data_IF_134690009337
#
_entry.id   IF_134690009337
#
_cell.length_a   1.000
_cell.length_b   1.000
_cell.length_c   1.000
_cell.angle_alpha   90.00
_cell.angle_beta   90.00
_cell.angle_gamma   90.00
#
_symmetry.space_group_name_H-M   'P 1'
#
loop_
_entity.id
_entity.type
_entity.pdbx_description
1 polymer ?
#
# COMPACT_ATOMS: atom_id res chain seq x y z
N UNK A 1 3.34 -50.96 44.39
CA UNK A 1 3.74 -49.86 44.54
C UNK A 1 3.06 -49.41 42.69
N UNK A 2 1.98 -48.77 42.70
CA UNK A 2 1.85 -48.12 41.57
C UNK A 2 2.24 -46.93 41.18
N UNK A 3 3.45 -46.63 40.14
CA UNK A 3 3.68 -45.17 40.09
C UNK A 3 3.04 -44.16 39.07
N UNK A 4 1.59 -43.67 39.52
CA UNK A 4 1.00 -42.49 38.88
C UNK A 4 2.38 -42.14 37.86
N UNK A 5 2.04 -42.23 36.68
CA UNK A 5 3.00 -40.70 35.68
C UNK A 5 1.70 -39.71 35.94
N UNK A 6 1.67 -38.60 36.44
CA UNK A 6 1.10 -37.68 36.34
C UNK A 6 1.26 -37.19 34.73
N UNK A 7 0.27 -36.93 33.76
CA UNK A 7 0.48 -35.88 32.65
C UNK A 7 0.58 -34.59 32.75
N UNK A 8 1.58 -34.34 32.76
CA UNK A 8 1.89 -32.88 32.73
C UNK A 8 0.77 -32.11 31.20
N UNK A 9 -0.14 -31.27 31.62
CA UNK A 9 -0.79 -30.31 31.06
C UNK A 9 -0.28 -29.60 30.06
N UNK A 10 0.60 -29.67 28.80
CA UNK A 10 1.23 -28.72 28.35
C UNK A 10 -0.29 -27.46 28.40
N UNK A 11 -0.22 -26.73 29.37
CA UNK A 11 -0.98 -25.03 28.65
C UNK A 11 -0.36 -24.34 27.37
N UNK A 12 -1.20 -24.21 26.42
CA UNK A 12 -0.82 -23.40 25.03
C UNK A 12 -1.63 -21.91 25.63
N UNK A 13 -0.29 -21.23 25.83
CA UNK A 13 -0.33 -19.87 25.60
C UNK A 13 0.19 -19.55 24.36
N UNK A 14 -0.30 -19.53 23.27
CA UNK A 14 0.44 -19.88 21.73
C UNK A 14 0.53 -18.37 20.80
N UNK A 15 -0.32 -17.56 20.95
CA UNK A 15 -0.55 -16.03 20.39
C UNK A 15 0.46 -15.51 19.33
N UNK A 16 2.14 -15.11 20.42
CA UNK A 16 2.97 -14.80 20.01
C UNK A 16 3.67 -15.17 18.79
N UNK A 17 4.03 -16.85 18.91
CA UNK A 17 4.32 -17.75 18.34
C UNK A 17 4.18 -17.92 17.06
N UNK A 18 2.62 -18.70 16.86
CA UNK A 18 1.57 -18.69 15.42
C UNK A 18 2.07 -17.18 14.78
N UNK A 19 2.10 -16.19 15.37
CA UNK A 19 2.28 -14.69 14.40
C UNK A 19 3.56 -14.92 13.55
N UNK A 20 4.39 -15.33 14.75
CA UNK A 20 5.73 -15.44 13.73
C UNK A 20 6.03 -16.39 13.18
N UNK A 21 5.57 -17.25 13.24
CA UNK A 21 5.78 -18.95 12.46
C UNK A 21 4.84 -18.33 10.98
N UNK A 22 3.96 -17.76 11.53
CA UNK A 22 3.09 -17.18 9.87
C UNK A 22 3.54 -16.12 9.54
N UNK A 23 3.72 -15.01 10.11
CA UNK A 23 4.62 -14.20 8.90
C UNK A 23 5.99 -14.70 8.34
N UNK A 24 6.56 -15.83 8.79
CA UNK A 24 8.15 -16.24 8.52
C UNK A 24 7.65 -17.17 7.18
N UNK A 25 6.65 -18.02 7.63
CA UNK A 25 6.31 -19.01 6.17
C UNK A 25 6.11 -18.34 5.30
N UNK A 26 5.09 -17.54 5.06
CA UNK A 26 5.05 -16.14 4.35
C UNK A 26 6.43 -15.78 3.33
N UNK A 27 7.58 -15.01 4.37
CA UNK A 27 8.52 -14.45 3.87
C UNK A 27 8.71 -16.14 2.93
N UNK A 28 9.36 -16.98 3.96
CA UNK A 28 10.50 -18.31 3.15
C UNK A 28 9.12 -18.91 1.69
N UNK A 29 8.17 -18.86 1.41
CA UNK A 29 7.29 -19.24 0.42
C UNK A 29 7.86 -18.40 -0.78
N UNK A 30 7.66 -17.30 0.34
CA UNK A 30 7.34 -16.10 -1.34
C UNK A 30 8.67 -15.53 -1.62
N UNK A 31 9.80 -15.89 -0.86
CA UNK A 31 11.22 -15.26 -0.86
C UNK A 31 11.70 -13.74 -1.03
N UNK A 32 11.00 -13.98 0.38
CA UNK A 32 10.90 -12.10 0.58
C UNK A 32 11.57 -12.14 2.47
N UNK A 33 13.18 -11.48 2.38
CA UNK A 33 13.67 -11.70 3.81
C UNK A 33 12.57 -11.38 4.91
N UNK A 34 12.65 -12.27 5.87
CA UNK A 34 11.99 -12.14 6.84
C UNK A 34 12.23 -10.80 7.66
N UNK A 35 12.99 -10.20 7.64
CA UNK A 35 12.96 -8.84 8.09
C UNK A 35 12.09 -7.95 7.25
N UNK A 36 12.10 -7.90 6.04
CA UNK A 36 10.75 -7.23 5.59
C UNK A 36 9.86 -7.05 5.36
N UNK A 37 9.39 -8.68 5.47
CA UNK A 37 8.28 -8.76 6.09
C UNK A 37 7.69 -8.59 7.43
N UNK A 38 8.27 -8.35 8.59
CA UNK A 38 8.02 -8.08 9.80
C UNK A 38 8.38 -5.96 9.71
N UNK A 39 9.13 -5.57 9.01
CA UNK A 39 8.92 -4.34 8.77
C UNK A 39 6.97 -3.77 8.13
N UNK A 40 7.04 -4.57 6.89
CA UNK A 40 5.65 -4.17 6.65
C UNK A 40 4.66 -4.49 7.29
N UNK A 41 4.62 -5.79 8.36
CA UNK A 41 3.69 -5.82 9.37
C UNK A 41 3.65 -4.66 10.74
N UNK A 42 5.31 -4.40 10.49
CA UNK A 42 5.07 -3.46 11.93
C UNK A 42 4.94 -1.92 12.01
N UNK A 43 5.40 -0.97 10.83
CA UNK A 43 5.29 -0.10 9.86
C UNK A 43 4.21 0.64 10.30
N UNK A 44 2.82 -0.08 9.78
CA UNK A 44 1.50 0.55 10.11
C UNK A 44 1.11 0.62 11.39
N UNK A 45 1.40 -0.21 12.17
CA UNK A 45 1.21 -0.41 13.42
C UNK A 45 2.23 0.88 14.65
N UNK A 46 3.35 0.32 14.91
CA UNK A 46 4.01 1.37 15.29
C UNK A 46 4.08 3.02 14.89
N UNK A 47 4.02 3.46 13.89
CA UNK A 47 3.84 4.31 13.32
C UNK A 47 2.13 5.00 13.78
N UNK A 48 1.39 4.64 13.67
CA UNK A 48 0.00 4.83 14.43
C UNK A 48 0.52 5.47 15.67
N UNK A 49 0.95 4.42 16.65
CA UNK A 49 1.60 4.59 17.92
C UNK A 49 2.50 5.81 18.39
N UNK A 50 3.14 6.34 16.98
CA UNK A 50 4.17 7.41 16.93
C UNK A 50 3.26 8.45 16.85
N UNK A 51 2.11 8.62 15.98
CA UNK A 51 1.54 9.43 15.84
C UNK A 51 0.46 10.03 16.32
N UNK A 52 0.03 8.58 17.72
CA UNK A 52 -1.00 9.39 19.06
C UNK A 52 0.08 9.66 20.04
N UNK A 53 0.97 9.45 19.93
CA UNK A 53 2.20 9.93 21.07
C UNK A 53 2.15 11.18 20.66
N UNK A 54 2.45 11.60 18.96
CA UNK A 54 2.94 13.38 18.77
C UNK A 54 1.36 13.76 18.86
N UNK A 55 0.55 13.50 19.15
CA UNK A 55 -0.87 14.25 18.72
C UNK A 55 -1.36 14.71 20.21
N UNK A 56 -0.26 13.70 21.61
CA UNK A 56 -0.49 14.23 23.41
C UNK A 56 0.67 14.86 22.96
N UNK A 57 1.45 15.17 22.54
CA UNK A 57 2.76 15.85 23.17
C UNK A 57 2.85 16.95 22.31
N UNK A 58 2.69 17.20 20.92
CA UNK A 58 2.57 18.14 20.15
C UNK A 58 2.01 17.96 18.99
N UNK A 59 0.80 18.49 19.08
CA UNK A 59 -0.52 18.64 18.09
C UNK A 59 0.17 19.24 16.63
N UNK A 60 1.27 20.48 16.88
CA UNK A 60 1.49 21.46 15.30
C UNK A 60 2.24 20.33 14.88
N UNK A 61 2.86 19.26 15.36
CA UNK A 61 4.21 18.35 14.87
C UNK A 61 3.27 17.15 13.94
N UNK A 62 2.36 16.93 14.85
CA UNK A 62 1.07 15.70 14.51
C UNK A 62 0.41 16.17 13.00
N UNK A 63 0.04 17.54 12.87
CA UNK A 63 -0.50 18.07 11.61
C UNK A 63 0.68 18.70 10.70
N UNK A 64 1.47 18.91 11.00
CA UNK A 64 2.95 19.11 10.01
C UNK A 64 2.96 17.88 9.39
N UNK A 65 3.36 16.59 10.36
CA UNK A 65 3.49 15.32 9.38
C UNK A 65 2.50 14.79 8.26
N UNK A 66 1.47 15.07 8.85
CA UNK A 66 -0.06 14.64 8.07
C UNK A 66 -0.31 15.70 6.91
N UNK A 67 0.02 17.31 6.87
CA UNK A 67 -0.65 17.72 5.86
C UNK A 67 -0.23 17.45 4.11
N UNK A 68 -1.11 18.07 3.56
CA UNK A 68 -0.60 18.10 2.40
C UNK A 68 1.14 18.46 1.92
N UNK A 69 1.93 18.23 1.19
CA UNK A 69 3.33 17.94 0.43
C UNK A 69 4.05 18.06 1.72
N UNK A 70 4.03 17.40 2.67
CA UNK A 70 4.16 16.48 4.09
C UNK A 70 4.80 15.50 3.79
N UNK A 71 5.64 14.88 4.91
CA UNK A 71 6.45 13.41 4.47
C UNK A 71 5.83 12.17 4.25
N UNK A 72 4.26 11.92 4.77
CA UNK A 72 3.58 10.95 4.58
C UNK A 72 2.58 11.39 3.53
N UNK A 73 2.09 12.25 2.72
CA UNK A 73 1.60 12.49 1.36
C UNK A 73 2.84 11.87 0.35
N UNK A 74 4.03 12.81 0.72
CA UNK A 74 5.02 12.29 -0.41
C UNK A 74 5.41 10.62 -0.10
N UNK A 75 5.57 10.09 1.04
CA UNK A 75 5.32 8.37 0.95
C UNK A 75 4.40 8.00 0.16
N UNK A 76 2.82 8.36 0.27
CA UNK A 76 1.84 8.00 -0.51
C UNK A 76 2.00 7.74 -1.74
N UNK A 77 2.78 9.24 -2.49
CA UNK A 77 3.17 9.05 -3.66
C UNK A 77 3.94 8.00 -4.44
N UNK A 78 5.15 8.06 -3.25
CA UNK A 78 6.05 7.06 -3.80
C UNK A 78 6.15 5.66 -3.46
N UNK A 79 4.94 5.18 -2.56
CA UNK A 79 4.24 4.03 -2.43
C UNK A 79 3.47 3.49 -3.57
N UNK A 80 2.35 4.58 -4.49
CA UNK A 80 1.42 4.48 -5.71
C UNK A 80 2.87 3.83 -6.66
N UNK A 81 3.72 5.30 -6.95
CA UNK A 81 4.29 5.26 -8.03
C UNK A 81 5.54 3.89 -8.20
N UNK A 82 5.70 2.94 -7.15
CA UNK A 82 6.15 2.14 -7.02
C UNK A 82 5.18 0.89 -7.21
N UNK A 83 4.15 1.14 -6.77
CA UNK A 83 3.16 -0.01 -7.16
C UNK A 83 2.56 0.00 -8.66
N UNK A 84 2.69 1.29 -9.17
CA UNK A 84 2.60 1.34 -10.68
C UNK A 84 3.48 0.42 -11.59
N UNK A 85 5.28 0.51 -11.26
CA UNK A 85 6.46 -0.03 -11.54
C UNK A 85 6.18 -1.57 -11.54
N UNK A 86 5.79 -1.96 -10.52
CA UNK A 86 5.70 -3.59 -10.25
C UNK A 86 4.52 -4.24 -10.82
N UNK A 87 3.48 -3.40 -10.59
CA UNK A 87 2.55 -3.86 -11.86
C UNK A 87 2.51 -3.98 -13.11
N UNK A 88 2.96 -2.88 -13.82
CA UNK A 88 3.32 -2.98 -15.43
C UNK A 88 4.87 -4.04 -15.24
N UNK A 89 5.43 -4.22 -14.29
CA UNK A 89 6.68 -5.28 -14.26
C UNK A 89 6.12 -6.40 -14.67
N UNK A 90 5.11 -6.98 -13.75
CA UNK A 90 3.87 -7.73 -12.91
C UNK A 90 3.46 -7.93 -14.78
N UNK A 91 2.84 -7.25 -15.31
CA UNK A 91 2.16 -7.08 -16.69
C UNK A 91 2.99 -7.68 -18.15
N UNK A 92 4.25 -7.07 -18.15
CA UNK A 92 5.45 -7.91 -18.84
C UNK A 92 5.60 -8.84 -19.04
N UNK A 93 5.91 -9.45 -17.38
CA UNK A 93 6.04 -10.91 -16.97
C UNK A 93 4.97 -12.01 -17.42
N UNK A 94 3.73 -11.37 -17.19
CA UNK A 94 2.63 -12.13 -17.45
C UNK A 94 2.41 -12.46 -18.82
N UNK A 95 2.43 -11.51 -20.10
CA UNK A 95 2.26 -11.36 -20.92
C UNK A 95 3.36 -12.49 -21.64
N UNK A 96 4.57 -12.12 -21.24
CA UNK A 96 5.71 -13.36 -21.63
C UNK A 96 5.34 -14.64 -21.69
N UNK A 97 4.47 -15.09 -21.18
CA UNK A 97 3.90 -16.29 -20.23
C UNK A 97 3.11 -16.85 -21.27
N UNK A 98 2.52 -15.55 -22.22
CA UNK A 98 1.02 -15.49 -23.13
C UNK A 98 -0.01 -15.93 -21.64
N UNK A 99 -0.52 -15.07 -20.43
CA UNK A 99 -1.23 -15.57 -19.67
C UNK A 99 -1.64 -13.88 -19.58
N UNK A 100 -2.35 -13.50 -20.88
CA UNK A 100 -3.06 -12.58 -21.05
C UNK A 100 -4.27 -11.38 -19.72
N UNK A 101 -5.13 -12.35 -19.36
CA UNK A 101 -6.05 -12.42 -17.90
C UNK A 101 -4.80 -11.61 -17.25
N UNK A 102 -4.43 -12.23 -16.32
CA UNK A 102 -3.63 -11.19 -15.40
C UNK A 102 -2.47 -10.80 -16.08
N UNK A 103 -2.44 -10.52 -17.06
CA UNK A 103 -1.61 -9.19 -17.78
C UNK A 103 -2.67 -8.28 -17.65
N UNK A 104 -3.49 -8.23 -18.64
CA UNK A 104 -4.55 -7.63 -18.43
C UNK A 104 -4.89 -6.84 -17.29
N UNK A 105 -5.55 -7.29 -16.18
CA UNK A 105 -5.61 -6.89 -14.82
C UNK A 105 -4.93 -6.21 -14.34
N UNK A 106 -3.13 -6.57 -14.21
CA UNK A 106 -1.95 -5.96 -13.72
C UNK A 106 -1.41 -4.69 -14.58
N UNK A 107 -2.00 -4.76 -16.12
CA UNK A 107 -2.04 -3.30 -16.67
C UNK A 107 -3.15 -2.43 -16.32
N UNK A 108 -4.31 -2.99 -15.91
CA UNK A 108 -5.21 -2.07 -15.54
C UNK A 108 -5.01 -0.86 -14.15
N UNK A 109 -4.39 -2.24 -13.47
CA UNK A 109 -4.26 -1.71 -12.09
C UNK A 109 -2.42 -0.64 -11.59
N UNK A 110 -1.87 -1.29 -13.03
CA UNK A 110 -0.50 -0.40 -13.55
C UNK A 110 -1.51 0.66 -13.52
N UNK A 111 -2.04 1.06 -14.83
CA UNK A 111 -2.78 2.72 -14.96
C UNK A 111 -3.53 3.47 -13.84
N UNK A 112 -4.27 2.45 -12.98
CA UNK A 112 -5.08 3.05 -11.41
C UNK A 112 -3.59 3.93 -10.35
N UNK A 113 -2.59 2.59 -10.61
CA UNK A 113 -2.15 3.01 -9.32
C UNK A 113 -1.05 4.59 -9.93
N UNK A 114 -0.76 4.55 -11.18
CA UNK A 114 -0.23 6.12 -12.03
C UNK A 114 -1.33 7.15 -11.63
N UNK A 115 -2.59 6.77 -11.86
CA UNK A 115 -3.31 8.07 -11.77
C UNK A 115 -3.84 8.11 -10.25
N UNK A 116 -3.95 7.42 -9.64
CA UNK A 116 -3.65 7.88 -8.30
C UNK A 116 -2.59 8.36 -7.52
N UNK A 117 -1.36 7.80 -7.82
CA UNK A 117 -0.05 8.64 -7.87
C UNK A 117 -0.30 10.11 -8.52
N UNK A 118 -0.90 10.52 -9.50
CA UNK A 118 -1.14 11.95 -10.06
C UNK A 118 -1.71 12.51 -8.76
N UNK A 119 -3.12 11.85 -8.53
CA UNK A 119 -4.07 12.43 -7.93
C UNK A 119 -3.38 12.85 -6.86
N UNK A 120 -2.37 12.11 -5.89
CA UNK A 120 -2.06 12.30 -4.37
C UNK A 120 -1.35 14.06 -4.42
N UNK A 121 -0.74 13.64 -5.97
CA UNK A 121 0.43 15.29 -5.91
C UNK A 121 -0.05 16.59 -6.56
N UNK A 122 -1.83 16.39 -6.76
CA UNK A 122 -2.34 17.29 -7.76
C UNK A 122 -1.71 17.16 -9.35
N UNK A 123 -1.68 16.39 -9.44
CA UNK A 123 -0.90 15.86 -10.80
C UNK A 123 0.24 16.54 -11.30
N UNK A 124 1.40 16.41 -9.97
CA UNK A 124 2.72 17.09 -9.63
C UNK A 124 2.45 18.97 -10.11
N UNK A 125 1.46 19.75 -9.74
CA UNK A 125 0.89 21.14 -9.99
C UNK A 125 2.09 22.05 -9.48
N UNK A 126 2.53 21.70 -8.24
CA UNK A 126 3.63 22.63 -7.46
C UNK A 126 4.80 22.15 -8.21
N UNK A 127 5.18 20.70 -8.53
CA UNK A 127 6.35 20.53 -9.00
C UNK A 127 6.65 20.85 -10.50
N UNK A 128 5.87 21.25 -11.14
CA UNK A 128 6.06 21.88 -12.64
C UNK A 128 5.60 23.40 -12.55
N UNK A 129 5.07 24.19 -11.68
CA UNK A 129 4.76 25.51 -10.96
C UNK A 129 3.80 25.70 -12.19
N UNK A 130 2.38 24.57 -12.52
CA UNK A 130 1.27 24.77 -13.00
C UNK A 130 0.15 25.42 -12.30
N UNK A 131 -0.87 26.28 -12.84
CA UNK A 131 -1.96 27.59 -12.96
C UNK A 131 -3.08 26.05 -12.99
N UNK A 132 -4.23 26.51 -11.42
CA UNK A 132 -5.23 25.46 -11.85
C UNK A 132 -6.38 26.17 -12.90
N UNK A 133 -6.35 26.01 -14.00
CA UNK A 133 -8.00 26.54 -14.72
C UNK A 133 -8.93 27.03 -13.95
N UNK A 134 -9.58 27.97 -14.62
CA UNK A 134 -10.72 28.79 -13.52
C UNK A 134 -11.69 27.75 -13.99
N UNK A 135 -12.13 26.97 -14.92
CA UNK A 135 -13.61 25.76 -14.86
C UNK A 135 -12.80 24.90 -13.63
N UNK A 136 -12.02 24.47 -13.78
CA UNK A 136 -11.53 23.73 -12.86
C UNK A 136 -11.58 24.27 -11.46
N UNK A 137 -10.94 25.15 -10.79
CA UNK A 137 -11.07 25.94 -9.73
C UNK A 137 -12.23 25.95 -9.09
N UNK A 138 -13.31 26.41 -9.90
CA UNK A 138 -14.86 26.59 -9.39
C UNK A 138 -15.35 25.48 -8.95
N UNK A 139 -14.94 24.28 -9.39
CA UNK A 139 -15.47 23.02 -9.21
C UNK A 139 -14.91 21.81 -7.95
N UNK A 140 -13.48 22.42 -8.12
CA UNK A 140 -12.55 22.00 -7.04
C UNK A 140 -12.30 22.35 -5.94
N UNK A 141 -12.97 21.66 -4.77
CA UNK A 141 -12.65 22.84 -3.63
C UNK A 141 -10.87 23.41 -2.83
N UNK A 142 -10.07 22.33 -3.35
CA UNK A 142 -8.74 22.87 -3.46
C UNK A 142 -8.50 24.00 -4.19
N UNK A 143 -8.64 24.28 -5.14
CA UNK A 143 -8.57 24.54 -6.84
C UNK A 143 -7.52 24.08 -7.17
N UNK A 144 -7.08 23.01 -7.18
CA UNK A 144 -5.92 21.86 -7.48
C UNK A 144 -6.29 21.13 -8.95
N UNK A 145 -5.21 20.39 -9.49
CA UNK A 145 -5.55 19.93 -10.74
C UNK A 145 -6.31 18.61 -10.65
N UNK A 146 -6.21 18.55 -9.06
CA UNK A 146 -6.95 16.94 -9.11
C UNK A 146 -8.00 16.53 -9.20
N UNK A 147 -8.76 15.32 -9.64
CA UNK A 147 -10.22 15.63 -9.92
C UNK A 147 -11.02 14.84 -8.51
N UNK A 148 -10.21 14.24 -7.63
CA UNK A 148 -10.55 13.55 -6.45
C UNK A 148 -11.54 14.70 -5.24
N UNK A 149 -11.00 16.31 -5.45
CA UNK A 149 -11.47 17.20 -4.85
C UNK A 149 -12.54 17.43 -5.30
N UNK A 150 -13.17 17.45 -7.01
CA UNK A 150 -14.39 18.13 -7.21
C UNK A 150 -15.73 17.93 -6.49
N UNK A 151 -16.68 18.73 -6.64
CA UNK A 151 -17.57 18.65 -6.02
C UNK A 151 -18.71 18.45 -7.10
N UNK A 152 -19.22 17.22 -7.67
CA UNK A 152 -20.24 17.00 -8.71
C UNK A 152 -21.60 16.94 -8.34
N UNK A 153 -22.04 18.12 -8.26
CA UNK A 153 -24.18 18.12 -7.93
C UNK A 153 -24.19 17.42 -6.43
N UNK A 154 -23.69 17.71 -5.71
CA UNK A 154 -23.45 17.19 -4.50
C UNK A 154 -22.86 15.74 -3.90
N UNK A 155 -22.33 15.07 -5.07
CA UNK A 155 -21.34 14.00 -5.24
C UNK A 155 -19.54 14.31 -5.05
N UNK A 156 -19.27 14.40 -3.73
CA UNK A 156 -17.90 14.52 -3.49
C UNK A 156 -16.92 13.31 -4.16
N UNK A 157 -16.22 13.14 -5.27
CA UNK A 157 -15.68 12.02 -5.72
C UNK A 157 -14.48 11.57 -4.88
N UNK A 158 -13.92 12.33 -4.21
CA UNK A 158 -13.22 11.51 -3.02
C UNK A 158 -13.96 10.66 -1.97
N UNK A 159 -15.29 10.47 -1.83
CA UNK A 159 -16.19 10.00 -0.91
C UNK A 159 -16.27 8.54 -2.18
N UNK A 160 -16.25 8.22 -3.13
CA UNK A 160 -16.15 7.22 -3.93
C UNK A 160 -14.37 6.08 -3.62
N UNK A 161 -14.08 7.49 -3.53
CA UNK A 161 -12.34 6.40 -3.34
C UNK A 161 -11.97 6.09 -2.48
N UNK A 162 -12.67 6.84 -1.32
CA UNK A 162 -13.04 6.09 0.23
C UNK A 162 -13.60 4.82 0.34
N UNK A 163 -14.96 4.85 -0.20
CA UNK A 163 -15.64 3.42 -1.01
C UNK A 163 -14.59 2.05 -0.95
N UNK A 164 -14.16 2.32 -2.41
CA UNK A 164 -13.46 1.86 -2.69
C UNK A 164 -12.22 1.28 -2.23
N UNK A 165 -11.17 2.02 -1.50
CA UNK A 165 -10.28 1.66 -1.03
C UNK A 165 -10.43 0.75 0.61
N UNK A 166 -11.74 0.95 0.93
CA UNK A 166 -12.12 0.21 2.15
C UNK A 166 -12.65 -1.06 1.89
N UNK A 167 -13.22 -1.18 0.43
CA UNK A 167 -13.48 -2.58 -0.09
C UNK A 167 -12.29 -3.17 -0.55
N UNK A 168 -11.55 -2.57 -1.11
CA UNK A 168 -10.06 -3.25 -1.22
C UNK A 168 -9.50 -3.70 0.12
N UNK A 169 -9.68 -2.59 0.96
CA UNK A 169 -9.01 -3.49 2.55
C UNK A 169 -9.66 -4.33 3.33
N UNK A 170 -10.91 -4.59 3.04
CA UNK A 170 -12.07 -5.62 3.47
C UNK A 170 -10.89 -6.91 2.56
N UNK A 171 -11.47 -7.03 1.13
CA UNK A 171 -11.13 -7.81 0.40
C UNK A 171 -9.33 -8.43 1.25
N UNK A 172 -8.74 -7.48 0.80
CA UNK A 172 -7.27 -7.61 1.11
C UNK A 172 -6.96 -8.57 2.42
N UNK A 173 -8.02 -8.21 3.61
CA UNK A 173 -7.74 -8.62 5.56
C UNK A 173 -8.12 -10.39 4.75
N UNK A 174 -9.69 -10.76 3.72
CA UNK A 174 -10.52 -12.09 3.50
C UNK A 174 -9.36 -12.19 2.63
N UNK A 175 -8.35 -12.10 1.79
CA UNK A 175 -7.54 -13.25 1.06
C UNK A 175 -5.95 -13.33 1.70
N UNK A 176 -5.73 -12.79 2.88
CA UNK A 176 -4.54 -12.60 3.88
C UNK A 176 -5.08 -14.30 4.23
N UNK A 177 -6.36 -13.56 5.24
CA UNK A 177 -6.79 -15.00 6.24
C UNK A 177 -7.24 -16.24 5.61
N UNK A 178 -7.99 -16.16 3.86
CA UNK A 178 -8.49 -17.12 3.59
C UNK A 178 -7.38 -17.78 3.75
N UNK A 179 -7.59 -19.00 4.05
CA UNK A 179 -6.80 -20.44 4.16
C UNK A 179 -6.42 -20.85 2.64
N UNK A 180 -5.15 -20.63 3.10
CA UNK A 180 -4.39 -19.84 1.72
C UNK A 180 -4.67 -21.40 0.99
N UNK A 181 -4.60 -20.98 -0.57
CA UNK A 181 -4.80 -22.25 -1.73
C UNK A 181 -3.60 -23.35 -1.09
N UNK A 182 -2.28 -23.03 0.14
CA UNK A 182 -1.53 -23.99 0.37
C UNK A 182 -2.46 -25.37 1.15
N UNK A 183 -2.97 -25.36 1.79
CA UNK A 183 -4.51 -26.65 1.73
C UNK A 183 -4.79 -27.06 0.79
N UNK A 184 -4.90 -26.30 -0.62
CA UNK A 184 -5.89 -26.85 -1.88
C UNK A 184 -4.60 -26.77 -3.08
N UNK A 185 -3.54 -27.10 -2.84
CA UNK A 185 -2.67 -26.68 -3.95
C UNK A 185 -2.89 -26.36 -5.34
N UNK A 186 -4.12 -27.30 -5.96
CA UNK A 186 -4.54 -27.87 -7.12
C UNK A 186 -5.27 -26.09 -7.69
N UNK A 187 -6.22 -25.07 -6.22
CA UNK A 187 -5.99 -23.44 -6.62
C UNK A 187 -5.10 -22.86 -7.08
N UNK A 188 -3.92 -22.86 -6.32
CA UNK A 188 -2.77 -22.15 -6.95
C UNK A 188 -2.30 -22.48 -8.24
N UNK A 189 -3.04 -23.34 -8.32
CA UNK A 189 -2.46 -23.84 -10.44
C UNK A 189 -2.82 -23.13 -11.55
N UNK A 190 -3.99 -22.43 -11.22
CA UNK A 190 -3.89 -21.20 -11.98
C UNK A 190 -2.95 -19.78 -12.21
N UNK A 191 -2.73 -19.35 -13.53
CA UNK A 191 -1.97 -17.81 -13.21
C UNK A 191 -2.67 -16.59 -12.59
N UNK A 192 -4.60 -16.78 -12.36
CA UNK A 192 -5.04 -15.74 -11.70
C UNK A 192 -5.26 -15.81 -10.38
N UNK A 193 -5.04 -17.11 -9.71
CA UNK A 193 -5.15 -17.22 -8.34
C UNK A 193 -3.62 -16.72 -7.47
N UNK A 194 -2.87 -17.30 -8.64
CA UNK A 194 -1.06 -16.36 -8.12
C UNK A 194 -1.38 -14.89 -7.67
N UNK A 195 -1.85 -14.10 -8.43
CA UNK A 195 -2.50 -12.48 -8.40
C UNK A 195 -3.08 -12.41 -7.10
N UNK A 196 -4.36 -12.74 -6.83
CA UNK A 196 -5.48 -13.09 -5.37
C UNK A 196 -4.14 -13.69 -3.65
N UNK A 197 -3.66 -13.64 -4.11
CA UNK A 197 -2.61 -14.10 -2.83
C UNK A 197 -1.73 -13.13 -2.11
N UNK A 198 -2.60 -12.64 -1.30
CA UNK A 198 -2.10 -11.23 0.14
C UNK A 198 -1.39 -12.53 0.99
N UNK A 199 -0.15 -11.65 1.07
CA UNK A 199 1.13 -12.65 2.63
C UNK A 199 0.29 -11.63 3.71
N UNK A 200 0.31 -12.70 4.91
CA UNK A 200 -0.48 -12.40 6.39
C UNK A 200 0.32 -11.21 6.65
N UNK A 201 1.35 -10.88 6.64
CA UNK A 201 2.24 -9.90 7.04
C UNK A 201 1.70 -8.40 6.34
N UNK A 202 1.29 -8.51 5.44
CA UNK A 202 0.53 -6.70 4.62
C UNK A 202 -1.22 -6.63 5.55
N UNK A 203 -1.41 -7.63 6.45
CA UNK A 203 -2.71 -7.36 6.61
C UNK A 203 -3.07 -6.44 7.55
N UNK A 204 -1.97 -5.27 8.55
CA UNK A 204 -2.36 -4.40 9.24
C UNK A 204 -2.97 -3.43 8.76
N UNK A 205 -1.79 -2.80 7.44
CA UNK A 205 -2.29 -1.58 6.42
C UNK A 205 -3.98 -2.11 5.95
N UNK A 206 -3.79 -3.08 5.56
CA UNK A 206 -5.43 -3.45 4.95
C UNK A 206 -5.85 -3.67 5.88
N UNK A 207 -6.31 -3.92 7.06
CA UNK A 207 -7.30 -4.02 8.31
C UNK A 207 -7.58 -2.61 8.84
N UNK A 208 -6.53 -1.78 8.75
CA UNK A 208 -6.61 -0.14 9.01
C UNK A 208 -7.26 0.81 8.26
N UNK A 209 -6.99 0.25 6.75
CA UNK A 209 -8.46 0.65 5.70
C UNK A 209 -9.22 0.21 6.29
N UNK A 210 -9.53 -0.83 6.10
CA UNK A 210 -11.31 -1.40 6.20
C UNK A 210 -12.19 -1.38 7.49
N UNK A 211 -10.95 -0.90 8.56
CA UNK A 211 -11.96 -0.20 9.83
C UNK A 211 -12.00 1.04 10.25
N UNK A 212 -10.84 2.06 9.28
CA UNK A 212 -11.09 3.49 9.36
C UNK A 212 -12.46 4.09 9.61
N UNK A 213 -13.05 3.52 7.87
CA UNK A 213 -14.61 4.55 7.98
C UNK A 213 -15.55 3.74 8.68
N UNK A 214 -15.63 2.11 9.07
CA UNK A 214 -16.79 1.94 9.98
C UNK A 214 -16.37 2.27 11.76
N UNK A 215 -15.33 2.87 11.82
CA UNK A 215 -14.73 3.59 12.90
C UNK A 215 -15.54 5.13 12.96
N UNK A 216 -15.15 5.59 11.90
CA UNK A 216 -15.46 6.86 11.43
C UNK A 216 -17.30 7.25 11.51
N UNK A 217 -18.06 6.43 11.60
CA UNK A 217 -19.32 6.81 11.30
C UNK A 217 -19.96 6.22 13.00
N UNK A 218 -19.42 5.89 13.99
CA UNK A 218 -19.69 5.36 15.31
C UNK A 218 -18.67 6.40 16.60
N UNK A 219 -17.49 6.82 16.14
CA UNK A 219 -16.70 7.74 16.58
C UNK A 219 -16.18 9.46 16.00
N UNK A 220 -16.83 10.50 16.68
CA UNK A 220 -16.13 11.41 16.56
C UNK A 220 -14.85 11.37 16.51
N UNK A 221 -14.16 11.36 15.25
CA UNK A 221 -12.57 11.18 14.80
C UNK A 221 -12.40 12.79 14.55
N UNK A 222 -13.22 13.57 14.22
CA UNK A 222 -12.60 14.58 13.96
C UNK A 222 -11.40 15.99 14.37
N UNK A 223 -11.13 15.43 15.55
CA UNK A 223 -9.63 16.21 15.90
C UNK A 223 -8.47 15.04 15.36
N UNK A 224 -8.81 14.25 15.25
CA UNK A 224 -7.54 13.19 14.51
C UNK A 224 -8.44 12.98 12.81
N UNK A 225 -8.88 13.44 12.73
CA UNK A 225 -9.19 13.30 11.36
C UNK A 225 -8.17 13.04 10.30
N UNK A 226 -7.16 13.58 10.24
CA UNK A 226 -5.84 13.71 9.63
C UNK A 226 -5.39 12.39 9.77
N UNK A 227 -5.37 11.30 10.81
CA UNK A 227 -4.69 10.38 11.29
C UNK A 227 -5.10 9.39 9.86
N UNK A 228 -6.08 9.66 8.71
CA UNK A 228 -6.59 9.02 7.10
C UNK A 228 -5.24 8.76 6.91
N UNK A 229 -4.78 9.94 6.57
CA UNK A 229 -3.12 10.10 5.33
C UNK A 229 -2.32 8.83 6.15
N UNK A 230 -2.51 8.60 7.29
CA UNK A 230 -1.36 8.11 7.65
C UNK A 230 -2.08 6.15 7.20
N UNK A 231 -3.42 5.99 7.54
CA UNK A 231 -4.29 4.48 7.11
C UNK A 231 -4.06 4.58 5.45
N UNK A 232 -3.76 5.76 5.04
CA UNK A 232 -3.83 5.17 3.28
C UNK A 232 -2.39 4.96 2.95
N UNK A 233 -1.60 5.63 3.42
CA UNK A 233 0.17 5.34 3.50
C UNK A 233 0.34 3.81 4.15
N UNK A 234 -0.35 3.52 5.41
CA UNK A 234 -0.30 2.00 5.86
C UNK A 234 -1.07 1.05 4.34
N UNK A 235 -1.74 1.46 4.14
CA UNK A 235 -2.87 0.90 3.04
C UNK A 235 -2.06 0.39 1.98
N UNK A 236 -1.25 1.66 0.89
CA UNK A 236 -0.37 1.83 0.08
C UNK A 236 0.70 0.43 0.20
N UNK A 237 1.33 0.40 1.75
CA UNK A 237 2.54 -0.05 1.97
C UNK A 237 1.98 -1.26 1.76
N UNK A 238 0.93 -1.90 2.15
CA UNK A 238 0.61 -3.54 2.04
C UNK A 238 0.28 -4.00 0.64
N UNK A 239 -0.57 -2.84 -0.01
CA UNK A 239 -0.56 -3.08 -1.77
C UNK A 239 0.66 -3.39 -2.30
N UNK A 240 1.82 -2.56 -2.27
CA UNK A 240 3.41 -2.92 -2.62
C UNK A 240 3.93 -4.06 -2.17
N UNK A 241 3.96 -4.02 -0.96
CA UNK A 241 4.08 -5.90 -0.31
C UNK A 241 3.47 -6.71 -1.66
N UNK A 242 2.06 -6.83 -1.50
CA UNK A 242 1.34 -7.88 -2.20
C UNK A 242 1.75 -7.43 -4.04
N UNK A 243 1.92 -7.05 -4.46
CA UNK A 243 2.39 -6.52 -5.96
C UNK A 243 3.63 -7.05 -6.19
N UNK A 244 4.92 -6.79 -4.90
CA UNK A 244 5.93 -7.24 -4.70
C UNK A 244 6.00 -8.54 -4.99
N UNK A 245 5.22 -9.41 -3.88
CA UNK A 245 5.24 -10.85 -3.78
C UNK A 245 4.84 -11.43 -5.29
N UNK A 246 3.65 -10.54 -5.87
CA UNK A 246 2.69 -10.89 -7.34
C UNK A 246 3.88 -10.84 -8.17
N UNK A 247 4.37 -10.09 -8.48
CA UNK A 247 6.13 -9.66 -9.25
C UNK A 247 7.43 -11.10 -8.97
N UNK A 248 7.64 -12.08 -7.54
CA UNK A 248 8.15 -12.63 -7.69
C UNK A 248 7.71 -13.85 -7.85
N UNK A 249 6.17 -14.18 -8.24
CA UNK A 249 5.59 -15.52 -8.22
C UNK A 249 5.25 -15.40 -10.26
N UNK A 250 5.04 -14.47 -10.87
CA UNK A 250 5.03 -14.35 -12.55
C UNK A 250 6.40 -13.96 -13.38
N UNK A 251 7.64 -13.73 -12.30
CA UNK A 251 8.66 -13.84 -12.95
C UNK A 251 8.44 -15.24 -13.64
N UNK A 252 9.84 -14.72 -14.94
CA UNK A 252 10.09 -16.58 -15.72
C UNK A 252 11.22 -17.04 -14.78
N UNK A 253 11.09 -18.25 -14.32
CA UNK A 253 12.08 -19.35 -13.38
C UNK A 253 13.22 -19.06 -14.84
N UNK A 254 14.52 -18.67 -14.73
CA UNK A 254 15.57 -19.23 -15.77
C UNK A 254 15.69 -20.52 -15.26
N UNK A 255 16.48 -20.89 -16.60
CA UNK A 255 17.05 -22.47 -16.70
C UNK A 255 17.90 -22.72 -15.46
N UNK A 256 18.86 -21.76 -14.96
CA UNK A 256 19.43 -21.62 -13.86
C UNK A 256 18.97 -21.39 -12.73
N UNK A 257 18.87 -21.87 -11.70
CA UNK A 257 18.40 -22.01 -10.68
C UNK A 257 17.13 -21.25 -9.65
N UNK A 258 16.28 -21.91 -9.27
CA UNK A 258 15.17 -20.69 -8.89
C UNK A 258 15.78 -19.98 -7.79
N UNK A 259 17.27 -19.87 -6.76
CA UNK A 259 17.85 -18.68 -6.09
C UNK A 259 18.63 -17.78 -7.11
N UNK A 260 19.27 -17.66 -8.25
CA UNK A 260 19.47 -17.10 -8.77
C UNK A 260 18.17 -16.30 -9.21
N UNK A 261 17.28 -16.58 -9.90
CA UNK A 261 16.10 -15.81 -10.34
C UNK A 261 15.61 -14.63 -9.86
N UNK A 262 15.15 -15.77 -8.48
CA UNK A 262 14.56 -14.85 -7.60
C UNK A 262 15.59 -13.05 -6.64
N UNK A 263 16.69 -13.68 -7.18
CA UNK A 263 18.15 -12.49 -6.87
C UNK A 263 17.66 -11.54 -7.74
N UNK A 264 17.51 -11.33 -9.36
CA UNK A 264 17.17 -11.10 -10.04
C UNK A 264 15.90 -10.09 -10.25
N UNK A 265 15.22 -10.72 -10.16
CA UNK A 265 13.74 -9.66 -9.44
C UNK A 265 13.74 -9.19 -8.50
N UNK A 266 14.45 -9.78 -7.33
CA UNK A 266 14.63 -8.51 -6.04
C UNK A 266 14.92 -7.37 -6.49
N UNK A 267 16.43 -7.52 -7.39
CA UNK A 267 17.08 -6.40 -7.78
C UNK A 267 16.45 -5.34 -8.63
N UNK A 268 15.65 -6.05 -9.25
CA UNK A 268 14.64 -4.89 -10.49
C UNK A 268 13.73 -4.52 -9.21
N UNK A 269 13.03 -5.04 -8.02
CA UNK A 269 12.06 -4.30 -7.10
C UNK A 269 12.80 -3.06 -6.12
N UNK A 270 14.29 -3.59 -6.11
CA UNK A 270 15.23 -2.58 -5.23
C UNK A 270 15.57 -1.73 -6.56
N UNK A 271 15.81 -1.75 -7.49
CA UNK A 271 16.24 -0.50 -8.17
C UNK A 271 14.80 0.01 -8.41
N UNK A 272 13.71 -0.25 -8.71
CA UNK A 272 12.62 0.84 -9.01
C UNK A 272 11.79 1.64 -8.11
N UNK A 273 12.59 0.89 -6.53
CA UNK A 273 12.45 1.22 -5.17
C UNK A 273 13.14 2.62 -5.05
N UNK A 274 14.77 2.84 -5.66
CA UNK A 274 15.65 3.12 -5.10
C UNK A 274 15.17 4.87 -6.52
N UNK A 275 14.75 4.10 -7.94
CA UNK A 275 14.46 4.98 -9.12
C UNK A 275 13.36 6.10 -8.14
N UNK A 276 12.29 5.26 -7.61
CA UNK A 276 10.98 6.07 -6.67
C UNK A 276 11.62 7.09 -6.31
N UNK A 277 12.48 6.67 -5.02
CA UNK A 277 12.76 7.39 -4.08
C UNK A 277 13.90 8.41 -4.50
N UNK A 278 14.57 8.62 -5.42
CA UNK A 278 15.22 9.69 -5.84
C UNK A 278 14.16 10.78 -6.76
N UNK A 279 12.97 10.10 -7.69
CA UNK A 279 12.08 11.11 -8.32
C UNK A 279 11.13 11.62 -7.02
N UNK A 280 10.77 11.03 -6.32
CA UNK A 280 10.30 11.65 -4.98
C UNK A 280 10.67 12.94 -3.98
N UNK A 281 12.16 12.57 -3.57
CA UNK A 281 12.97 13.31 -3.10
C UNK A 281 12.96 15.16 -4.35
N UNK A 282 13.48 14.73 -5.86
CA UNK A 282 13.31 15.41 -6.36
C UNK A 282 12.18 16.32 -6.30
N UNK A 283 11.02 15.55 -6.46
CA UNK A 283 9.33 16.57 -6.83
C UNK A 283 8.98 17.36 -5.22
N UNK A 284 9.54 16.79 -4.40
CA UNK A 284 9.34 17.18 -2.99
C UNK A 284 10.17 18.42 -2.94
N UNK A 285 11.62 18.47 -3.47
CA UNK A 285 12.66 19.77 -3.46
C UNK A 285 12.09 20.43 -4.20
N UNK A 286 11.76 20.28 -5.85
CA UNK A 286 10.84 21.51 -6.39
C UNK A 286 9.70 21.58 -6.34
N UNK A 287 8.69 21.03 -5.35
CA UNK A 287 7.30 21.57 -5.03
C UNK A 287 7.99 22.64 -3.22
N UNK A 288 8.84 22.68 -2.64
CA UNK A 288 9.17 23.21 -1.54
C UNK A 288 9.54 24.15 -2.34
N UNK A 289 10.70 24.19 -3.39
CA UNK A 289 11.29 25.71 -4.41
C UNK A 289 9.71 26.66 -4.87
N UNK A 290 9.17 26.06 -5.26
CA UNK A 290 8.15 26.52 -6.68
C UNK A 290 6.99 27.29 -5.01
N UNK A 291 6.82 26.66 -4.27
CA UNK A 291 5.63 26.79 -3.15
C UNK A 291 4.26 26.93 -4.03
N UNK A 292 3.33 27.13 -3.21
CA UNK A 292 1.51 27.08 -3.81
C UNK A 292 1.75 28.21 -5.20
N UNK A 293 1.86 28.01 -6.36
CA UNK A 293 1.19 29.40 -7.24
C UNK A 293 -0.27 29.87 -7.17
N UNK A 294 -0.74 31.07 -6.32
CA UNK A 294 -1.61 31.75 -6.16
C UNK A 294 -2.44 31.94 -7.84
N UNK A 295 -3.43 31.59 -7.73
CA UNK A 295 -4.72 31.24 -9.18
C UNK A 295 -4.63 32.38 -9.93
N UNK A 296 -3.68 33.63 -9.21
CA UNK A 296 -3.89 35.33 -10.26
C UNK A 296 -1.92 35.61 -10.13
N UNK A 297 -1.72 34.78 -10.45
CA UNK A 297 0.16 34.63 -10.00
C UNK A 297 0.48 35.42 -12.05
N UNK A 298 -0.45 35.66 -12.81
CA UNK A 298 -0.61 35.61 -14.25
C UNK A 298 -0.88 37.38 -14.21
#
# INVERSE_FOLDING_TARGET
MSTSVTRRHATPSPTPRLLDRAIRDDAAADGVPTAVAWSVFSIPLVGAALLAGLYLVSRDAYHFVLKEDRPVEWGQFALLLLCTLLAAGGTIAAARRRNYLPAAVLAVAALCFLGLAGEEISWAQRVFALVTPESLATVNQQAELNVHNINAGGLRLQDLFKIGSALVGVAGVLLALAPRARRCPRLLRTSFARLLTVPRYAVPGFAMMALYWPVHLVVDIAPVSRFQEWVEFSFYLSVTATLAVVLLRLAPASTHSRAGHRSGVRLVIVASAVVVVAVTIVFAALTAYHGIIPINAQ
#
